data_IF_666755024689
#
_entry.id   IF_666755024689
#
_cell.length_a   1.000
_cell.length_b   1.000
_cell.length_c   1.000
_cell.angle_alpha   90.00
_cell.angle_beta   90.00
_cell.angle_gamma   90.00
#
_symmetry.space_group_name_H-M   'P 1'
#
loop_
_entity.id
_entity.type
_entity.pdbx_description
1 polymer ?
#
# COMPACT_ATOMS: atom_id res chain seq x y z
N UNK A 1 0.45 4.07 8.45
CA UNK A 1 -0.02 3.78 7.02
C UNK A 1 1.23 2.28 6.81
N UNK A 2 2.25 2.80 7.28
CA UNK A 2 3.29 1.91 7.08
C UNK A 2 3.25 0.29 7.06
N UNK A 3 2.92 0.14 8.47
CA UNK A 3 2.54 -0.87 9.27
C UNK A 3 1.45 -2.04 8.62
N UNK A 4 0.57 -1.16 8.31
CA UNK A 4 -0.68 -2.37 7.06
C UNK A 4 -0.21 -2.02 5.99
N UNK A 5 0.68 -1.25 5.04
CA UNK A 5 1.18 -1.61 3.92
C UNK A 5 2.11 -2.37 3.93
N UNK A 6 2.70 -2.42 5.01
CA UNK A 6 4.10 -3.92 4.99
C UNK A 6 3.25 -4.49 5.41
N UNK A 7 2.40 -5.27 6.00
CA UNK A 7 1.42 -6.41 6.01
C UNK A 7 1.17 -6.96 4.74
N UNK A 8 0.16 -5.68 4.22
CA UNK A 8 -0.40 -6.31 2.74
C UNK A 8 1.11 -6.84 1.69
N UNK A 9 2.06 -6.18 1.82
CA UNK A 9 3.14 -6.46 0.34
C UNK A 9 3.80 -7.80 1.43
N UNK A 10 3.74 -8.12 2.59
CA UNK A 10 4.38 -9.55 3.12
C UNK A 10 3.21 -10.65 2.44
N UNK A 11 1.98 -10.72 2.46
CA UNK A 11 1.56 -11.63 1.47
C UNK A 11 0.45 -11.39 0.55
N UNK A 12 0.73 -10.28 -0.41
CA UNK A 12 0.55 -10.07 -1.71
C UNK A 12 1.43 -9.04 -2.10
N UNK A 13 2.20 -9.75 -2.81
CA UNK A 13 3.37 -8.68 -3.37
C UNK A 13 2.84 -8.19 -4.71
N UNK A 14 1.44 -8.24 -5.30
CA UNK A 14 0.97 -7.28 -6.34
C UNK A 14 -0.40 -6.85 -6.10
N UNK A 15 -0.92 -6.63 -5.02
CA UNK A 15 -1.93 -5.96 -4.40
C UNK A 15 -2.53 -4.70 -5.70
N UNK A 16 -3.80 -5.26 -5.99
CA UNK A 16 -4.57 -4.25 -6.40
C UNK A 16 -4.93 -2.90 -5.87
N UNK A 17 -5.24 -1.43 -6.64
CA UNK A 17 -5.62 -0.67 -5.52
C UNK A 17 -6.51 -0.96 -4.97
N UNK A 18 -7.90 -1.62 -5.32
CA UNK A 18 -8.52 -2.09 -4.66
C UNK A 18 -8.04 -2.28 -3.16
N UNK A 19 -7.73 -3.77 -3.37
CA UNK A 19 -6.48 -3.91 -1.76
C UNK A 19 -5.86 -3.34 -0.80
N UNK A 20 -5.57 -2.36 -1.73
CA UNK A 20 -4.35 -1.42 -1.26
C UNK A 20 -4.98 -0.47 -0.47
N UNK A 21 -6.24 0.17 -1.15
CA UNK A 21 -7.65 1.15 -0.44
C UNK A 21 -8.30 -0.33 1.40
N UNK A 22 -8.64 -1.35 0.85
CA UNK A 22 -9.01 -1.73 2.24
C UNK A 22 -8.07 -2.32 3.51
N UNK A 23 -6.89 -2.85 3.00
CA UNK A 23 -5.70 -2.73 3.54
C UNK A 23 -5.75 -1.71 4.45
N UNK A 24 -5.24 -0.40 4.24
CA UNK A 24 -5.47 1.02 4.84
C UNK A 24 -6.53 1.69 5.63
N UNK A 25 -7.75 1.16 4.71
CA UNK A 25 -9.08 1.72 5.54
C UNK A 25 -9.11 2.17 6.88
N UNK A 26 -8.72 1.46 8.07
CA UNK A 26 -8.43 1.55 9.11
C UNK A 26 -7.57 2.86 9.83
N UNK A 27 -6.33 3.12 8.85
CA UNK A 27 -5.79 4.10 9.31
C UNK A 27 -6.45 5.62 8.95
N UNK A 28 -6.50 6.55 9.81
CA UNK A 28 -7.40 7.48 9.17
C UNK A 28 -6.05 8.81 8.83
N UNK A 29 -6.20 9.60 7.70
CA UNK A 29 -5.60 10.09 7.33
C UNK A 29 -6.44 11.86 7.15
N UNK A 30 -6.07 12.79 7.43
CA UNK A 30 -6.43 14.00 7.33
C UNK A 30 -5.50 14.79 6.23
N UNK A 31 -4.76 14.52 6.10
CA UNK A 31 -3.07 15.57 5.39
C UNK A 31 -3.19 15.32 3.33
N UNK A 32 -3.32 13.91 3.14
CA UNK A 32 -2.83 13.70 2.24
C UNK A 32 -3.76 13.40 1.01
N UNK A 33 -5.31 12.98 1.86
CA UNK A 33 -6.19 12.48 1.14
C UNK A 33 -6.51 11.13 0.48
N UNK A 34 -5.64 10.23 0.93
CA UNK A 34 -5.19 8.81 0.85
C UNK A 34 -3.96 8.47 -0.67
N UNK A 35 -4.21 9.42 -1.65
CA UNK A 35 -3.64 9.50 -3.25
C UNK A 35 -2.59 9.32 -2.73
N UNK A 36 -1.24 10.04 -2.27
CA UNK A 36 -0.48 9.93 -2.37
C UNK A 36 0.89 8.92 -1.55
N UNK A 37 -0.23 8.22 -0.91
CA UNK A 37 0.07 6.80 0.28
C UNK A 37 -0.35 5.79 -0.31
N UNK A 38 -1.41 5.99 -1.36
CA UNK A 38 -1.85 4.12 -2.72
C UNK A 38 -0.61 4.44 -2.77
N UNK A 39 -0.22 5.36 -4.11
CA UNK A 39 0.78 5.92 -4.84
C UNK A 39 2.18 5.07 -4.30
N UNK A 40 2.25 5.31 -3.62
CA UNK A 40 3.59 5.18 -2.49
C UNK A 40 3.71 3.49 -2.13
N UNK A 41 2.58 2.93 -1.85
CA UNK A 41 2.44 1.30 -1.64
C UNK A 41 2.42 0.75 -2.96
N UNK A 42 2.09 1.23 -4.24
CA UNK A 42 2.21 0.58 -5.47
C UNK A 42 3.36 0.74 -6.00
N UNK A 43 4.20 1.33 -5.77
CA UNK A 43 5.28 1.61 -6.06
C UNK A 43 6.14 0.94 -5.39
N UNK A 44 6.09 0.87 -4.01
CA UNK A 44 6.59 0.12 -3.47
C UNK A 44 6.83 -1.80 -3.58
N UNK A 45 5.72 -1.87 -3.89
CA UNK A 45 5.16 -3.35 -4.41
C UNK A 45 6.07 -3.57 -5.89
N UNK A 46 5.65 -2.40 -6.48
CA UNK A 46 6.45 -2.81 -8.25
C UNK A 46 8.29 -2.81 -7.57
N UNK A 47 8.81 -1.80 -7.07
CA UNK A 47 9.71 -2.30 -6.19
C UNK A 47 10.70 -3.48 -5.95
N UNK A 48 9.57 -4.05 -4.61
CA UNK A 48 10.13 -5.09 -4.61
C UNK A 48 9.80 -6.77 -5.27
N UNK A 49 8.87 -6.62 -6.62
CA UNK A 49 8.93 -7.46 -7.25
C UNK A 49 10.31 -7.57 -8.13
N UNK A 50 10.46 -6.43 -8.71
CA UNK A 50 11.96 -6.34 -9.73
C UNK A 50 12.83 -6.53 -9.31
N UNK A 51 13.01 -6.71 -7.51
CA UNK A 51 14.07 -6.87 -6.96
C UNK A 51 14.28 -8.50 -6.69
N UNK A 52 13.10 -9.82 -7.05
CA UNK A 52 13.15 -10.78 -6.88
C UNK A 52 14.00 -10.96 -8.58
#
# INVERSE_FOLDING_TARGET
MIVASEHLLSVNRSPTELEIREAISGNLCRCTGYGRVIAAISAAAEARTAAD
#
